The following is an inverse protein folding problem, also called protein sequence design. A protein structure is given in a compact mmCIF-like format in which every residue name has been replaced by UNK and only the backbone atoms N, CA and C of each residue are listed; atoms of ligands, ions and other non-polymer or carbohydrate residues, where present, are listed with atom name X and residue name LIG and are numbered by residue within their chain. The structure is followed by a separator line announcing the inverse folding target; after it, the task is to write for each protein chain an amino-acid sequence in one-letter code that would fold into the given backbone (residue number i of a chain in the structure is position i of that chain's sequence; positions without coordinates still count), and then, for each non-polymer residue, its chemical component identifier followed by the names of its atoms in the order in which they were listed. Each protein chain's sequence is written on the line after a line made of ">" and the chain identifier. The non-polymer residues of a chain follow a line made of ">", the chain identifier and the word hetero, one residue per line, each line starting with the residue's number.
data_IF_687075256701
#
_entry.id   IF_687075256701
#
_cell.length_a   1.000
_cell.length_b   1.000
_cell.length_c   1.000
_cell.angle_alpha   90.00
_cell.angle_beta   90.00
_cell.angle_gamma   90.00
#
_symmetry.space_group_name_H-M   'P 1'
#
loop_
_entity.id
_entity.type
_entity.pdbx_description
1 polymer ?
#
# COMPACT_ATOMS: atom_id res chain seq x y z
N UNK A 1 -18.17 8.65 24.48
CA UNK A 1 -17.46 7.68 24.26
C UNK A 1 -17.63 7.05 22.69
N UNK A 2 -16.13 7.39 22.39
CA UNK A 2 -15.90 7.23 21.52
C UNK A 2 -15.81 5.73 21.00
N UNK A 3 -16.44 5.09 20.70
CA UNK A 3 -16.79 3.97 19.64
C UNK A 3 -16.03 3.52 18.71
N UNK A 4 -14.81 3.11 18.42
CA UNK A 4 -14.05 3.34 17.57
C UNK A 4 -14.42 2.14 16.74
N UNK A 5 -14.98 2.68 15.43
CA UNK A 5 -15.54 1.58 14.55
C UNK A 5 -14.50 2.03 13.59
N UNK A 6 -13.54 1.16 13.54
CA UNK A 6 -12.79 1.08 12.34
C UNK A 6 -13.02 1.63 10.91
N UNK A 7 -12.36 2.63 10.58
CA UNK A 7 -13.21 3.83 9.77
C UNK A 7 -13.05 2.31 8.56
N UNK A 8 -14.09 3.09 7.95
CA UNK A 8 -14.96 1.52 6.92
C UNK A 8 -14.08 2.48 5.94
N UNK A 9 -13.64 1.88 5.25
CA UNK A 9 -12.50 2.14 3.64
C UNK A 9 -13.52 1.83 2.59
N UNK A 10 -14.09 2.58 2.46
CA UNK A 10 -15.60 2.56 1.15
C UNK A 10 -14.76 3.29 -0.24
N UNK A 11 -14.55 1.60 -0.93
CA UNK A 11 -14.45 2.35 -2.29
C UNK A 11 -15.43 2.72 -3.01
N UNK A 12 -15.07 3.84 -4.04
CA UNK A 12 -16.22 4.22 -4.80
C UNK A 12 -17.54 3.59 -5.51
N UNK A 13 -16.69 2.40 -6.13
CA UNK A 13 -17.58 1.27 -6.66
C UNK A 13 -18.82 0.62 -5.14
N UNK A 14 -17.56 0.12 -4.14
CA UNK A 14 -18.82 -0.08 -2.91
C UNK A 14 -19.70 0.91 -2.51
N UNK A 15 -19.38 2.28 -2.46
CA UNK A 15 -20.09 3.54 -2.02
C UNK A 15 -21.52 3.35 -2.82
N UNK A 16 -21.27 3.14 -4.05
CA UNK A 16 -22.38 3.17 -4.88
C UNK A 16 -23.42 1.82 -4.88
N UNK A 17 -22.87 0.78 -4.14
CA UNK A 17 -23.21 -0.94 -4.00
C UNK A 17 -23.80 -0.72 -2.66
N UNK A 18 -23.35 0.42 -1.43
CA UNK A 18 -24.14 0.48 -0.72
C UNK A 18 -25.60 1.53 -0.81
N UNK A 19 -25.66 2.03 -1.57
CA UNK A 19 -26.59 2.90 -1.65
C UNK A 19 -27.82 2.36 -2.50
N UNK A 20 -27.52 1.45 -3.46
CA UNK A 20 -28.36 0.65 -4.21
C UNK A 20 -28.75 -0.52 -3.03
N UNK A 21 -28.28 -1.00 -1.84
CA UNK A 21 -28.97 -2.10 -0.78
C UNK A 21 -29.71 -1.16 0.12
N UNK A 22 -29.34 0.32 0.32
CA UNK A 22 -29.79 1.17 0.89
C UNK A 22 -31.51 1.30 0.46
N UNK A 23 -31.43 1.77 -0.70
CA UNK A 23 -32.94 1.86 -1.74
C UNK A 23 -33.57 0.27 -1.17
N UNK A 24 -32.68 -0.07 -1.64
CA UNK A 24 -33.61 -1.93 -1.32
C UNK A 24 -34.52 -1.97 -0.07
N UNK A 25 -33.65 -1.55 1.12
CA UNK A 25 -33.84 -2.19 2.24
C UNK A 25 -35.27 -0.54 2.97
N UNK A 26 -35.28 -0.04 2.35
CA UNK A 26 -35.80 1.38 2.60
C UNK A 26 -37.68 0.81 1.41
N UNK A 27 -37.23 0.38 0.63
CA UNK A 27 -38.38 0.12 -0.26
C UNK A 27 -39.28 -1.76 0.55
N UNK A 28 -38.67 -2.04 0.99
CA UNK A 28 -38.48 -3.50 2.32
C UNK A 28 -39.74 -2.36 3.49
N UNK A 29 -38.87 -1.75 4.03
CA UNK A 29 -39.38 -0.82 5.35
C UNK A 29 -40.77 0.17 5.28
N UNK A 30 -40.93 0.92 3.59
CA UNK A 30 -42.01 1.40 3.36
C UNK A 30 -43.25 0.22 3.17
N UNK A 31 -43.06 -0.64 2.75
CA UNK A 31 -43.60 -1.85 2.99
C UNK A 31 -44.88 -2.21 3.84
N UNK A 32 -43.83 -2.69 5.24
CA UNK A 32 -43.81 -3.11 6.18
C UNK A 32 -44.79 -1.83 7.20
N UNK A 33 -44.58 -0.20 6.67
CA UNK A 33 -45.09 1.05 7.34
C UNK A 33 -46.45 0.86 7.03
N UNK A 34 -46.69 0.89 5.31
CA UNK A 34 -48.03 0.74 5.10
C UNK A 34 -48.79 -0.15 5.53
N UNK A 35 -48.38 -1.44 6.00
CA UNK A 35 -49.53 -2.13 7.00
C UNK A 35 -50.34 -1.70 8.37
N UNK A 36 -49.87 -0.17 8.62
CA UNK A 36 -50.22 0.71 9.86
C UNK A 36 -50.38 0.57 10.86
N UNK A 37 -50.08 -0.79 11.60
CA UNK A 37 -49.73 -1.48 12.39
C UNK A 37 -48.09 -1.92 13.13
N UNK A 38 -47.82 -1.76 14.42
CA UNK A 38 -47.08 -2.31 15.43
C UNK A 38 -46.84 -3.50 15.09
N UNK A 39 -45.84 -4.15 14.27
CA UNK A 39 -45.32 -5.45 14.07
C UNK A 39 -43.80 -5.85 14.01
N UNK A 40 -43.82 -7.40 14.58
CA UNK A 40 -42.49 -7.70 14.55
C UNK A 40 -41.66 -7.21 13.33
N UNK A 41 -41.74 -7.53 11.94
CA UNK A 41 -41.53 -7.54 10.75
C UNK A 41 -41.24 -5.85 10.60
N UNK A 42 -41.96 -5.30 11.07
CA UNK A 42 -41.81 -3.47 10.89
C UNK A 42 -40.50 -3.43 11.27
N UNK A 43 -40.70 -3.57 12.95
CA UNK A 43 -39.10 -3.72 13.98
C UNK A 43 -37.92 -4.19 13.16
N UNK A 44 -38.38 -5.39 12.70
CA UNK A 44 -37.45 -5.85 11.86
C UNK A 44 -36.68 -5.28 10.25
N UNK A 45 -37.81 -4.52 9.65
CA UNK A 45 -37.46 -3.85 8.33
C UNK A 45 -36.42 -2.67 9.04
N UNK A 46 -37.20 -1.85 10.11
CA UNK A 46 -36.44 -1.47 10.23
C UNK A 46 -35.12 -0.99 11.04
N UNK A 47 -34.59 -1.67 11.46
CA UNK A 47 -33.74 -2.24 12.44
C UNK A 47 -32.78 -2.42 10.73
N UNK A 48 -32.89 -3.35 10.12
CA UNK A 48 -31.74 -3.37 8.58
C UNK A 48 -32.04 -2.11 8.40
N UNK A 49 -32.67 -1.30 7.51
CA UNK A 49 -32.62 -0.25 7.18
C UNK A 49 -31.97 1.02 7.59
N UNK A 50 -32.21 1.17 9.19
CA UNK A 50 -30.99 2.16 9.77
C UNK A 50 -29.54 1.72 10.04
N UNK A 51 -29.68 0.10 10.16
CA UNK A 51 -28.31 -0.05 10.31
C UNK A 51 -27.47 -0.02 8.86
N UNK A 52 -28.11 -0.27 7.53
CA UNK A 52 -27.33 0.29 6.83
C UNK A 52 -27.46 1.31 6.38
N UNK A 53 -28.49 2.30 6.73
CA UNK A 53 -28.50 3.77 6.68
C UNK A 53 -27.09 4.61 7.20
N UNK A 54 -26.74 4.14 8.11
CA UNK A 54 -25.27 3.82 9.52
C UNK A 54 -24.03 3.80 8.43
N UNK A 55 -23.80 2.66 8.12
CA UNK A 55 -23.22 1.84 7.47
C UNK A 55 -22.95 2.81 6.00
N UNK A 56 -23.88 2.95 5.36
CA UNK A 56 -23.52 3.94 4.22
C UNK A 56 -23.03 5.41 4.31
N UNK A 57 -23.76 5.95 5.48
CA UNK A 57 -23.24 7.33 6.11
C UNK A 57 -21.38 7.01 6.41
N UNK A 58 -21.66 6.21 6.97
CA UNK A 58 -19.60 6.42 7.48
C UNK A 58 -18.84 5.85 5.94
N UNK A 59 -19.66 4.76 4.96
CA UNK A 59 -19.21 4.75 3.96
C UNK A 59 -18.70 6.26 3.32
N UNK A 60 -19.56 7.16 3.22
CA UNK A 60 -19.87 8.48 2.44
C UNK A 60 -18.65 9.22 2.71
N UNK A 61 -18.14 9.27 4.07
CA UNK A 61 -17.14 10.28 4.21
C UNK A 61 -15.80 10.17 4.30
N UNK A 62 -15.23 8.73 3.46
CA UNK A 62 -13.98 8.77 3.43
C UNK A 62 -14.52 8.52 1.58
N UNK A 63 -15.15 8.49 0.74
CA UNK A 63 -15.73 8.70 -0.18
C UNK A 63 -15.84 10.15 -0.40
N UNK A 64 -15.99 11.22 0.11
CA UNK A 64 -16.28 12.46 -0.37
C UNK A 64 -14.86 13.44 -0.28
N UNK A 65 -14.37 12.81 1.01
CA UNK A 65 -12.25 12.98 0.78
C UNK A 65 -11.90 13.07 -0.11
N UNK A 66 -12.29 11.96 -1.22
CA UNK A 66 -11.72 11.12 -1.80
C UNK A 66 -11.98 12.17 -3.20
N UNK A 67 -12.97 12.56 -3.19
CA UNK A 67 -13.27 13.47 -5.02
C UNK A 67 -12.81 15.02 -4.41
N UNK A 68 -12.20 15.26 -5.98
CA UNK A 68 -10.91 16.04 -5.97
C UNK A 68 -11.81 17.55 -6.23
N UNK A 69 -13.27 17.38 -7.18
CA UNK A 69 -14.03 18.16 -7.51
C UNK A 69 -14.94 19.12 -5.80
N UNK A 70 -14.58 19.75 -5.48
CA UNK A 70 -14.95 20.29 -4.42
C UNK A 70 -16.63 21.02 -4.56
N UNK A 71 -17.12 21.27 -5.30
CA UNK A 71 -18.55 21.08 -5.13
C UNK A 71 -19.58 20.02 -5.31
N UNK A 72 -18.96 18.63 -5.92
CA UNK A 72 -19.74 17.42 -5.95
C UNK A 72 -19.32 17.05 -4.62
N UNK A 73 -18.03 17.26 -3.84
CA UNK A 73 -17.93 16.88 -2.51
C UNK A 73 -18.86 17.47 -1.70
N UNK A 74 -18.64 18.17 -1.95
CA UNK A 74 -20.10 19.40 -0.78
C UNK A 74 -21.49 19.37 -1.05
N UNK A 75 -21.50 18.54 -2.27
CA UNK A 75 -23.14 18.29 -2.63
C UNK A 75 -23.58 16.85 -2.14
N UNK A 76 -22.66 15.90 -2.61
CA UNK A 76 -22.56 15.00 -1.78
C UNK A 76 -23.07 14.79 -0.64
N UNK A 77 -21.62 15.67 0.12
CA UNK A 77 -22.34 15.38 1.71
C UNK A 77 -23.38 16.18 2.23
N UNK A 78 -23.77 17.19 1.63
CA UNK A 78 -25.36 18.01 2.22
C UNK A 78 -26.19 17.09 1.84
N UNK A 79 -26.24 16.00 0.88
CA UNK A 79 -27.22 14.85 0.54
C UNK A 79 -27.18 14.36 1.33
N UNK A 80 -26.04 13.65 1.95
CA UNK A 80 -25.80 13.06 2.70
C UNK A 80 -26.63 13.07 4.62
N UNK A 81 -25.98 14.69 4.87
CA UNK A 81 -26.98 14.85 5.81
C UNK A 81 -28.30 15.43 6.02
N UNK A 82 -28.31 15.53 4.94
CA UNK A 82 -29.93 15.92 4.77
C UNK A 82 -30.58 14.21 4.80
N UNK A 83 -30.05 13.37 4.23
CA UNK A 83 -30.69 12.17 4.34
C UNK A 83 -31.25 11.75 5.72
N UNK A 84 -30.20 12.11 6.66
CA UNK A 84 -30.11 12.00 8.38
C UNK A 84 -31.10 12.53 8.37
N UNK A 85 -30.98 13.86 8.19
CA UNK A 85 -32.60 14.47 8.79
C UNK A 85 -33.59 14.75 8.67
N UNK A 86 -34.06 14.07 7.44
CA UNK A 86 -35.15 13.19 6.66
C UNK A 86 -35.75 11.98 7.36
N UNK A 87 -34.91 10.86 7.72
CA UNK A 87 -35.16 9.83 8.61
C UNK A 87 -35.75 10.53 9.95
N UNK A 88 -34.57 11.48 10.69
CA UNK A 88 -35.09 11.68 12.29
C UNK A 88 -36.44 12.04 11.94
N UNK A 89 -36.84 13.26 11.24
CA UNK A 89 -38.20 14.07 10.80
C UNK A 89 -39.25 12.34 10.65
N UNK A 90 -38.75 11.68 10.09
CA UNK A 90 -39.59 10.52 9.57
C UNK A 90 -40.23 9.54 10.65
N UNK A 91 -38.89 9.38 11.66
CA UNK A 91 -39.10 8.63 12.68
C UNK A 91 -39.73 9.18 13.85
N UNK A 92 -39.93 10.67 13.98
CA UNK A 92 -40.86 11.72 15.33
C UNK A 92 -42.03 11.63 14.53
N UNK A 93 -42.33 11.26 13.36
CA UNK A 93 -43.76 11.51 12.78
C UNK A 93 -44.59 10.60 12.71
N UNK A 94 -43.31 9.50 12.65
CA UNK A 94 -44.30 7.64 12.64
C UNK A 94 -44.43 7.50 13.97
N UNK A 95 -43.71 7.98 15.29
CA UNK A 95 -43.89 7.65 16.45
C UNK A 95 -45.03 8.17 17.26
N UNK A 96 -45.89 9.38 16.45
CA UNK A 96 -46.72 9.94 16.98
C UNK A 96 -48.00 9.53 16.18
N UNK A 97 -48.20 9.44 14.93
CA UNK A 97 -49.20 9.08 13.96
C UNK A 97 -48.32 8.51 12.76
N UNK A 98 -48.86 6.89 11.87
CA UNK A 98 -48.65 6.29 11.30
C UNK A 98 -49.32 6.89 9.97
N UNK A 99 -50.62 7.63 9.77
CA UNK A 99 -51.04 7.76 8.52
C UNK A 99 -50.62 9.20 8.26
N UNK A 100 -49.51 9.83 8.13
CA UNK A 100 -48.86 11.08 8.03
C UNK A 100 -47.41 10.86 7.38
N UNK A 101 -47.35 9.53 7.44
CA UNK A 101 -46.05 9.16 6.76
C UNK A 101 -45.62 9.10 5.69
N UNK A 102 -46.33 9.17 4.26
CA UNK A 102 -46.17 9.10 3.13
C UNK A 102 -45.68 10.36 2.28
N UNK A 103 -46.19 11.27 2.80
CA UNK A 103 -45.04 13.17 2.43
C UNK A 103 -43.29 12.40 2.61
N UNK A 104 -42.71 11.78 4.06
CA UNK A 104 -41.95 11.69 4.37
C UNK A 104 -41.45 10.54 3.37
N UNK A 105 -41.77 9.23 3.33
CA UNK A 105 -41.67 8.43 2.49
C UNK A 105 -41.01 8.97 1.52
N UNK A 106 -42.15 9.91 0.41
CA UNK A 106 -40.88 10.36 -1.19
C UNK A 106 -40.28 11.06 -0.55
N UNK A 107 -39.86 11.50 0.22
CA UNK A 107 -39.20 12.57 0.34
C UNK A 107 -37.71 11.92 0.70
N UNK A 108 -37.82 11.21 1.16
CA UNK A 108 -36.60 10.04 1.37
C UNK A 108 -36.42 9.07 0.02
N UNK A 109 -37.32 8.63 -0.62
CA UNK A 109 -36.83 8.48 -1.88
C UNK A 109 -35.85 9.05 -3.01
N UNK A 110 -36.64 10.36 -2.87
CA UNK A 110 -36.42 11.01 -3.73
C UNK A 110 -34.43 11.47 -3.74
N UNK A 111 -34.58 11.83 -1.99
CA UNK A 111 -33.28 12.23 -1.55
C UNK A 111 -32.49 10.58 -1.71
N UNK A 112 -32.62 9.64 -1.81
CA UNK A 112 -31.81 8.14 -1.79
C UNK A 112 -31.49 8.37 -3.02
N UNK A 113 -32.34 9.13 -4.31
CA UNK A 113 -32.31 8.44 -5.90
C UNK A 113 -31.17 9.86 -6.17
N UNK A 114 -31.69 11.34 -5.39
CA UNK A 114 -30.58 12.07 -5.74
C UNK A 114 -29.00 11.60 -5.77
N UNK A 115 -29.04 11.12 -4.57
CA UNK A 115 -27.50 10.29 -3.80
C UNK A 115 -26.76 9.38 -4.79
N UNK A 116 -28.12 8.61 -5.27
CA UNK A 116 -27.61 7.93 -6.43
C UNK A 116 -26.88 8.15 -7.76
N UNK A 117 -27.86 8.97 -8.51
CA UNK A 117 -27.42 9.82 -9.86
C UNK A 117 -26.19 10.52 -8.83
N UNK A 118 -26.08 11.30 -8.09
CA UNK A 118 -24.63 11.66 -7.74
C UNK A 118 -23.11 10.74 -7.63
N UNK A 119 -23.67 10.13 -6.98
CA UNK A 119 -22.87 8.61 -7.10
C UNK A 119 -22.59 8.15 -8.76
N UNK A 120 -23.50 8.16 -9.51
CA UNK A 120 -23.36 7.97 -10.78
C UNK A 120 -22.21 9.01 -11.43
N UNK A 121 -22.21 10.37 -10.87
CA UNK A 121 -21.76 11.38 -11.92
C UNK A 121 -20.58 12.00 -11.13
N UNK A 122 -20.05 10.84 -9.93
CA UNK A 122 -19.00 11.29 -8.89
C UNK A 122 -17.87 9.80 -9.78
N UNK A 123 -18.50 8.79 -10.44
CA UNK A 123 -17.57 8.03 -10.22
C UNK A 123 -16.84 7.75 -11.45
N UNK A 124 -16.96 8.71 -12.65
CA UNK A 124 -16.31 8.60 -13.69
C UNK A 124 -15.04 9.48 -13.23
N UNK A 125 -15.16 10.30 -12.44
CA UNK A 125 -13.93 11.72 -11.77
C UNK A 125 -12.89 10.85 -11.24
N UNK A 126 -13.46 9.41 -10.05
CA UNK A 126 -13.08 9.09 -9.10
C UNK A 126 -11.91 7.98 -9.91
N UNK A 127 -12.81 7.43 -10.74
CA UNK A 127 -11.91 6.70 -11.85
C UNK A 127 -10.91 7.17 -12.81
N UNK A 128 -11.02 8.67 -13.20
CA UNK A 128 -10.56 9.04 -13.80
C UNK A 128 -8.97 9.79 -12.97
N UNK A 129 -9.30 10.23 -11.62
CA UNK A 129 -8.23 10.62 -10.94
C UNK A 129 -7.46 8.76 -10.10
N UNK A 130 -7.77 7.79 -10.62
CA UNK A 130 -7.39 6.62 -10.66
C UNK A 130 -6.64 6.18 -12.26
N UNK A 131 -7.31 6.61 -13.23
CA UNK A 131 -6.44 6.50 -14.54
C UNK A 131 -5.32 6.75 -14.47
N UNK A 132 -5.04 7.92 -14.20
CA UNK A 132 -3.63 8.63 -14.34
C UNK A 132 -2.55 8.54 -13.71
N UNK A 133 -2.91 6.95 -12.45
CA UNK A 133 -1.38 6.42 -12.38
C UNK A 133 -2.32 4.84 -12.55
N UNK A 134 -1.02 4.47 -13.65
CA UNK A 134 -1.70 2.57 -14.02
C UNK A 134 -0.20 2.13 -13.22
N UNK A 135 -0.89 1.86 -12.08
CA UNK A 135 -0.22 1.19 -10.73
C UNK A 135 0.47 -0.04 -11.26
N UNK A 136 0.21 -0.85 -12.12
CA UNK A 136 0.70 -1.69 -12.74
C UNK A 136 2.00 -1.38 -13.63
N UNK A 137 1.65 -0.36 -14.27
CA UNK A 137 2.94 0.09 -15.31
C UNK A 137 3.68 0.93 -13.77
N UNK A 138 3.41 1.42 -13.64
CA UNK A 138 4.42 2.30 -12.02
C UNK A 138 5.14 1.14 -11.62
N UNK A 139 4.27 0.30 -10.87
CA UNK A 139 5.10 -1.08 -10.30
C UNK A 139 6.13 -1.72 -11.16
N UNK A 140 5.66 -1.96 -12.59
CA UNK A 140 6.44 -2.38 -13.40
C UNK A 140 7.73 -1.73 -13.76
N UNK A 141 7.85 0.16 -13.85
CA UNK A 141 8.98 0.70 -13.99
C UNK A 141 9.78 0.77 -12.71
N UNK A 142 8.93 1.20 -11.51
CA UNK A 142 10.06 1.06 -10.11
C UNK A 142 10.80 -0.11 -9.79
N UNK A 143 10.31 -1.42 -10.24
CA UNK A 143 10.84 -2.64 -9.94
C UNK A 143 11.67 -3.00 -11.14
N UNK A 144 11.54 -2.42 -12.33
CA UNK A 144 12.70 -2.56 -13.29
C UNK A 144 13.76 -1.63 -13.12
N UNK A 145 13.53 -0.59 -12.31
CA UNK A 145 14.59 0.77 -12.14
C UNK A 145 15.66 0.05 -10.50
N UNK A 146 14.73 -0.50 -9.71
CA UNK A 146 15.62 -1.71 -8.77
C UNK A 146 16.05 -1.88 -9.01
N UNK A 147 15.81 -3.09 -10.46
CA UNK A 147 17.13 -4.20 -10.39
C UNK A 147 17.69 -2.97 -11.48
N UNK A 148 17.70 -2.53 -12.19
CA UNK A 148 18.96 -1.83 -12.84
C UNK A 148 19.55 -0.56 -11.65
N UNK A 149 19.12 -0.54 -10.90
CA UNK A 149 20.38 0.29 -9.67
C UNK A 149 21.12 -0.85 -9.06
N UNK A 150 20.70 -1.93 -9.19
CA UNK A 150 21.37 -2.95 -8.27
C UNK A 150 22.73 -3.47 -9.15
N UNK A 151 21.92 -3.93 -10.18
CA UNK A 151 22.61 -4.42 -11.58
C UNK A 151 23.98 -3.30 -11.40
N UNK A 152 23.71 -2.05 -11.93
CA UNK A 152 24.60 -0.80 -11.80
C UNK A 152 25.76 -0.81 -10.34
N UNK A 153 24.93 -1.11 -9.40
CA UNK A 153 25.76 -1.49 -8.22
C UNK A 153 26.88 -2.52 -8.18
N UNK A 154 26.08 -3.53 -8.15
CA UNK A 154 27.12 -4.92 -8.36
C UNK A 154 28.42 -4.41 -9.33
N UNK A 155 28.25 -3.51 -10.44
CA UNK A 155 29.04 -3.27 -11.86
C UNK A 155 29.92 -2.69 -11.53
N UNK A 156 29.77 -1.48 -10.79
CA UNK A 156 30.23 -0.31 -9.96
C UNK A 156 31.26 -0.78 -9.29
N UNK A 157 30.99 -1.80 -7.88
CA UNK A 157 31.47 -2.29 -6.99
C UNK A 157 32.77 -3.19 -7.50
N UNK A 158 32.14 -4.06 -8.54
CA UNK A 158 33.70 -4.44 -9.53
C UNK A 158 34.60 -3.83 -9.96
N UNK A 159 34.20 -3.00 -10.45
CA UNK A 159 35.04 -1.96 -11.50
C UNK A 159 36.13 -1.58 -10.57
N UNK A 160 35.33 -0.69 -9.29
CA UNK A 160 36.19 -0.14 -8.12
C UNK A 160 36.93 -1.74 -7.22
N UNK A 161 36.66 -2.48 -7.72
CA UNK A 161 37.29 -3.89 -7.17
C UNK A 161 38.60 -3.77 -8.18
N UNK A 162 38.06 -3.83 -9.08
CA UNK A 162 39.87 -4.23 -10.31
C UNK A 162 40.40 -2.90 -10.28
N UNK A 163 40.11 -1.84 -10.32
CA UNK A 163 41.08 -0.40 -10.26
C UNK A 163 41.54 -0.13 -8.93
N UNK A 164 41.19 -0.76 -7.81
CA UNK A 164 41.85 -0.81 -6.52
C UNK A 164 43.29 -1.81 -6.45
N UNK A 165 43.16 -2.99 -7.40
CA UNK A 165 44.25 -4.11 -7.86
C UNK A 165 45.51 -3.90 -8.19
N UNK A 166 44.82 -2.46 -9.20
CA UNK A 166 46.10 -1.75 -10.19
C UNK A 166 46.64 -0.75 -9.42
N UNK A 167 45.68 -0.01 -8.36
CA UNK A 167 46.60 1.76 -7.91
C UNK A 167 46.87 1.54 -6.52
N UNK A 168 46.55 0.87 -5.64
CA UNK A 168 46.69 0.86 -4.52
C UNK A 168 48.02 -0.33 -4.06
N UNK A 169 48.62 -0.14 -3.06
CA UNK A 169 49.54 -1.40 -2.52
C UNK A 169 49.22 -1.60 -1.00
N UNK A 170 50.25 -2.82 -0.47
CA UNK A 170 50.22 -2.49 1.06
C UNK A 170 48.77 -2.97 1.89
N UNK A 171 48.43 -2.35 2.87
CA UNK A 171 47.63 -2.45 3.61
C UNK A 171 46.14 -1.67 3.09
N UNK A 172 46.23 -0.45 2.52
CA UNK A 172 44.86 0.09 2.33
C UNK A 172 44.67 -0.63 0.99
N UNK A 173 45.40 -1.63 -0.11
CA UNK A 173 44.89 -2.67 -0.54
C UNK A 173 43.91 -3.84 -0.66
N UNK A 174 44.57 -4.75 0.82
CA UNK A 174 43.75 -6.05 1.11
C UNK A 174 42.26 -4.81 2.15
N UNK A 175 42.64 -3.98 2.97
CA UNK A 175 41.41 -3.40 3.00
C UNK A 175 40.12 -3.43 2.51
N UNK A 176 40.99 -2.34 1.00
CA UNK A 176 39.91 -1.93 0.06
C UNK A 176 39.20 -3.05 -0.52
N UNK A 177 39.85 -4.30 -0.48
CA UNK A 177 39.60 -5.48 -1.79
C UNK A 177 38.48 -6.24 -0.52
N UNK A 178 38.90 -6.33 0.70
CA UNK A 178 37.90 -6.96 1.56
C UNK A 178 36.41 -6.33 1.72
N UNK A 179 36.28 -5.45 1.99
CA UNK A 179 35.19 -4.55 1.66
C UNK A 179 34.22 -4.45 0.38
N UNK A 180 34.82 -4.07 -1.16
CA UNK A 180 34.55 -4.02 -2.02
C UNK A 180 34.13 -5.70 -1.96
N UNK A 181 34.74 -6.94 -1.55
CA UNK A 181 34.51 -8.33 -1.65
C UNK A 181 32.89 -8.50 -1.23
N UNK A 182 32.72 -7.96 0.29
CA UNK A 182 31.25 -8.25 1.08
C UNK A 182 30.36 -7.15 0.21
N UNK A 183 30.37 -6.02 -0.09
CA UNK A 183 29.39 -4.99 -1.11
C UNK A 183 28.96 -5.73 -1.86
N UNK A 184 29.94 -6.84 -2.69
CA UNK A 184 29.53 -7.57 -3.74
C UNK A 184 28.74 -8.82 -3.42
N UNK A 185 28.62 -9.30 -2.80
CA UNK A 185 28.16 -10.22 -1.93
C UNK A 185 26.78 -10.06 -1.54
N UNK A 186 26.72 -8.81 -0.81
CA UNK A 186 25.91 -8.28 -0.27
C UNK A 186 24.71 -7.83 -1.07
N UNK A 187 25.18 -7.26 -1.97
CA UNK A 187 24.46 -6.63 -3.26
C UNK A 187 24.13 -7.72 -4.30
N UNK A 188 24.88 -8.90 -4.43
CA UNK A 188 24.45 -10.33 -4.97
C UNK A 188 23.22 -11.21 -4.12
N UNK A 189 23.37 -10.78 -3.03
CA UNK A 189 22.19 -11.53 -2.39
C UNK A 189 21.14 -10.42 -2.51
N UNK A 190 20.88 -9.28 -2.15
CA UNK A 190 20.14 -8.82 -2.78
C UNK A 190 19.38 -8.60 -3.70
N UNK A 191 19.93 -8.76 -4.92
CA UNK A 191 19.45 -8.93 -6.21
C UNK A 191 18.87 -10.20 -6.08
N UNK A 192 19.10 -11.11 -5.82
CA UNK A 192 18.39 -12.78 -5.73
C UNK A 192 17.09 -12.59 -5.06
N UNK A 193 17.37 -12.16 -3.77
CA UNK A 193 16.10 -11.68 -2.90
C UNK A 193 15.09 -10.66 -3.76
N UNK A 194 15.39 -9.70 -5.02
CA UNK A 194 14.76 -9.16 -5.59
C UNK A 194 13.61 -10.17 -6.82
N UNK A 195 14.41 -10.97 -7.11
CA UNK A 195 14.03 -11.91 -8.18
C UNK A 195 13.18 -12.68 -7.33
N UNK A 196 13.10 -13.44 -6.41
CA UNK A 196 12.23 -13.83 -5.64
C UNK A 196 10.91 -13.30 -5.48
N UNK A 197 11.19 -12.22 -4.89
CA UNK A 197 9.99 -11.02 -5.15
C UNK A 197 9.09 -10.57 -5.95
N UNK A 198 9.53 -10.82 -7.21
CA UNK A 198 8.97 -10.48 -8.14
C UNK A 198 8.54 -11.57 -8.74
N UNK A 199 8.64 -12.97 -8.29
CA UNK A 199 8.50 -14.59 -8.91
C UNK A 199 7.29 -14.51 -7.82
N UNK A 200 6.88 -14.14 -6.59
CA UNK A 200 5.87 -13.92 -5.56
C UNK A 200 5.13 -12.76 -5.87
N UNK A 201 5.12 -12.32 -6.41
CA UNK A 201 4.36 -11.12 -7.17
C UNK A 201 3.69 -11.61 -8.24
N UNK A 202 3.71 -12.09 -9.26
CA UNK A 202 3.25 -12.63 -10.39
C UNK A 202 2.77 -13.82 -9.85
N UNK A 203 3.19 -14.61 -9.10
CA UNK A 203 2.33 -16.13 -8.53
C UNK A 203 1.14 -15.29 -7.81
N UNK A 204 0.85 -14.31 -6.87
CA UNK A 204 -0.08 -13.83 -6.41
C UNK A 204 -0.97 -13.46 -7.76
N UNK A 205 -0.53 -12.28 -8.59
CA UNK A 205 -1.26 -11.65 -9.19
C UNK A 205 -2.14 -12.79 -10.28
N UNK A 206 -1.43 -14.29 -10.53
CA UNK A 206 -1.72 -14.79 -11.62
C UNK A 206 -2.72 -15.66 -10.87
N UNK A 207 -2.53 -16.18 -9.33
CA UNK A 207 -3.88 -17.15 -8.46
C UNK A 207 -4.75 -16.01 -8.30
N UNK A 208 -4.70 -15.17 -8.02
CA UNK A 208 -6.12 -14.38 -6.99
C UNK A 208 -6.58 -13.16 -8.29
N UNK A 209 -6.04 -13.12 -9.78
CA UNK A 209 -6.84 -12.13 -10.31
C UNK A 209 -8.36 -12.73 -10.99
N UNK A 210 -8.65 -14.11 -10.70
CA UNK A 210 -9.66 -14.34 -11.27
C UNK A 210 -10.11 -13.97 -12.47
N UNK A 211 -11.32 -13.72 -12.86
CA UNK A 211 -11.58 -12.66 -14.22
C UNK A 211 -11.01 -11.68 -14.78
N UNK A 212 -10.56 -11.16 -14.03
CA UNK A 212 -9.59 -9.58 -14.11
C UNK A 212 -8.37 -10.09 -14.46
N UNK A 213 -7.75 -8.96 -15.58
CA UNK A 213 -6.72 -8.75 -16.01
C UNK A 213 -5.77 -8.24 -14.97
N UNK A 214 -4.20 -8.65 -15.07
CA UNK A 214 -3.33 -8.25 -14.11
C UNK A 214 -3.24 -6.85 -14.14
N UNK A 215 -3.30 -6.12 -14.70
CA UNK A 215 -3.63 -4.89 -15.10
C UNK A 215 -4.56 -4.62 -13.46
N UNK A 216 -5.83 -4.76 -13.73
CA UNK A 216 -7.28 -4.51 -12.94
C UNK A 216 -6.62 -5.14 -11.63
N UNK A 217 -6.03 -6.15 -11.47
CA UNK A 217 -5.38 -6.95 -9.96
C UNK A 217 -4.50 -5.84 -9.50
N UNK A 218 -3.63 -4.76 -9.87
CA UNK A 218 -3.10 -4.62 -9.55
C UNK A 218 -3.39 -2.96 -9.08
N UNK A 219 -4.62 -2.46 -10.08
CA UNK A 219 -5.48 -1.07 -9.29
C UNK A 219 -6.54 -1.39 -8.64
N UNK A 220 -7.12 -2.52 -8.28
CA UNK A 220 -7.97 -2.84 -7.22
C UNK A 220 -7.09 -3.11 -5.87
N UNK A 221 -6.02 -3.94 -5.75
CA UNK A 221 -5.35 -4.07 -4.81
C UNK A 221 -4.23 -3.04 -4.78
N UNK A 222 -5.12 -1.21 -5.23
CA UNK A 222 -3.65 -0.13 -4.75
C UNK A 222 -2.71 -0.47 -3.87
N UNK A 223 -3.38 -0.63 -2.20
CA UNK A 223 -2.72 -0.04 -1.11
C UNK A 223 -1.13 -0.88 -1.21
N UNK A 224 -1.66 -2.52 -1.36
CA UNK A 224 -0.60 -3.40 -1.69
C UNK A 224 -0.12 -3.23 -2.92
N UNK A 225 -0.14 -2.58 -3.82
CA UNK A 225 0.52 -2.04 -5.02
C UNK A 225 1.53 -0.85 -4.60
N UNK A 226 1.17 0.15 -4.28
CA UNK A 226 2.01 0.92 -3.53
C UNK A 226 2.83 0.87 -2.63
N UNK A 227 2.26 -0.06 -1.51
CA UNK A 227 3.88 -0.64 -1.10
C UNK A 227 4.52 -1.59 -1.25
N UNK A 228 4.71 -2.04 -2.59
CA UNK A 228 5.46 -2.60 -3.42
C UNK A 228 6.09 -1.64 -4.25
N UNK A 229 5.61 -0.70 -4.71
CA UNK A 229 6.17 0.84 -5.41
C UNK A 229 6.86 1.34 -4.06
N UNK A 230 6.46 1.85 -3.30
CA UNK A 230 7.48 2.21 -2.52
C UNK A 230 8.90 2.20 -1.85
N UNK A 231 8.61 0.42 -1.49
CA UNK A 231 9.93 -0.31 -1.24
C UNK A 231 10.92 -1.14 -2.05
N UNK A 232 10.32 -0.82 -3.28
CA UNK A 232 10.93 -1.24 -4.79
C UNK A 232 12.04 0.16 -4.54
N UNK A 233 11.28 1.62 -4.79
CA UNK A 233 11.84 3.22 -4.79
C UNK A 233 13.23 3.19 -3.39
N UNK A 234 12.46 2.72 -2.49
CA UNK A 234 13.63 2.76 -1.10
C UNK A 234 15.14 1.68 -1.72
N UNK A 235 14.75 0.34 -1.57
CA UNK A 235 16.01 -0.56 -2.13
C UNK A 235 16.87 0.51 -3.15
N UNK A 236 16.12 0.79 -4.49
CA UNK A 236 16.57 1.56 -5.23
C UNK A 236 17.78 2.48 -4.87
N UNK A 237 17.64 3.47 -3.75
CA UNK A 237 18.18 4.90 -3.84
C UNK A 237 18.98 4.18 -2.44
N UNK A 238 19.12 2.90 -1.71
CA UNK A 238 19.55 2.83 -0.52
C UNK A 238 20.92 2.13 -1.16
N UNK A 239 20.68 1.40 -2.66
CA UNK A 239 21.32 0.76 -3.71
C UNK A 239 22.61 1.83 -4.07
N UNK A 240 22.04 2.88 -4.87
CA UNK A 240 22.99 3.79 -5.26
C UNK A 240 23.72 4.50 -3.92
N UNK A 241 23.08 4.34 -2.94
CA UNK A 241 23.63 5.23 -1.53
C UNK A 241 25.21 4.46 -0.92
N UNK A 242 24.74 3.20 -0.86
CA UNK A 242 25.61 2.00 -0.51
C UNK A 242 26.93 1.94 -1.70
N UNK A 243 26.97 2.18 -3.16
CA UNK A 243 27.87 2.33 -4.28
C UNK A 243 28.62 4.02 -3.90
N UNK A 244 28.07 4.54 -3.67
CA UNK A 244 28.50 6.05 -3.19
C UNK A 244 29.67 5.95 -2.27
N UNK A 245 28.77 5.34 -0.97
CA UNK A 245 29.14 5.48 0.35
C UNK A 245 31.31 4.22 0.34
N UNK A 246 30.87 3.28 -0.41
CA UNK A 246 31.87 2.48 -1.15
C UNK A 246 33.09 3.27 -1.48
N UNK A 247 32.77 4.05 -2.10
CA UNK A 247 33.63 4.94 -3.57
C UNK A 247 34.32 6.07 -2.99
N UNK A 248 33.64 6.37 -1.50
CA UNK A 248 34.21 7.81 -0.85
C UNK A 248 34.93 6.75 -0.05
N UNK A 249 35.04 5.35 0.51
CA UNK A 249 35.85 4.64 1.52
C UNK A 249 37.13 4.33 0.75
N UNK A 250 37.32 3.89 -0.57
CA UNK A 250 38.06 3.48 -1.53
C UNK A 250 39.00 4.99 -2.03
N UNK A 251 38.38 5.73 -1.86
CA UNK A 251 39.09 6.99 -1.61
C UNK A 251 39.85 7.34 -1.03
N UNK A 252 39.00 7.36 0.37
CA UNK A 252 39.42 7.81 1.24
C UNK A 252 38.93 8.99 2.02
N UNK A 253 38.26 9.59 1.47
CA UNK A 253 36.56 10.64 1.82
C UNK A 253 35.89 9.89 2.79
N UNK A 254 35.99 8.33 3.10
CA UNK A 254 34.45 8.32 3.59
C UNK A 254 34.64 7.98 5.08
N UNK A 255 33.88 7.37 5.85
CA UNK A 255 34.01 6.87 7.04
C UNK A 255 33.62 5.25 7.35
N UNK A 256 34.31 4.81 7.86
CA UNK A 256 33.84 3.23 7.96
C UNK A 256 32.37 2.86 8.72
N UNK A 257 32.02 3.88 9.39
CA UNK A 257 30.77 4.25 10.59
C UNK A 257 29.76 4.23 8.97
N UNK A 258 30.02 5.03 8.51
CA UNK A 258 28.45 5.49 7.32
C UNK A 258 28.39 3.96 6.46
N UNK A 259 29.69 3.16 6.15
CA UNK A 259 29.63 2.17 5.22
C UNK A 259 28.58 1.03 6.10
N UNK A 260 28.78 0.50 7.74
CA UNK A 260 28.02 0.67 7.97
C UNK A 260 26.70 0.64 8.36
N UNK A 261 26.64 1.61 8.37
CA UNK A 261 25.08 2.57 8.24
C UNK A 261 24.24 2.00 7.46
N UNK A 262 24.52 2.50 6.33
CA UNK A 262 23.85 2.33 4.73
C UNK A 262 23.51 0.65 4.34
N UNK A 263 24.38 -0.02 5.07
CA UNK A 263 24.39 -1.67 4.86
C UNK A 263 23.24 -2.35 5.87
N UNK A 264 22.99 -1.64 6.91
CA UNK A 264 21.67 -2.00 7.53
C UNK A 264 20.43 -1.41 7.04
N UNK A 265 20.57 0.22 6.75
CA UNK A 265 19.59 0.89 5.91
C UNK A 265 19.20 -0.33 4.86
N UNK A 266 19.82 -0.68 3.70
CA UNK A 266 19.55 -1.67 2.51
C UNK A 266 19.17 -2.41 2.55
N UNK A 267 19.21 -3.64 4.21
CA UNK A 267 18.78 -4.49 4.81
C UNK A 267 17.73 -4.14 5.02
N UNK A 268 17.39 -3.18 5.85
CA UNK A 268 16.21 -2.50 5.89
C UNK A 268 14.70 -2.81 5.07
N UNK A 269 15.24 -1.68 4.35
CA UNK A 269 14.60 -1.82 3.30
C UNK A 269 14.33 -2.45 1.96
N UNK A 270 15.51 -4.12 1.93
CA UNK A 270 14.75 -5.22 1.87
C UNK A 270 13.52 -5.96 2.71
N UNK A 271 13.90 -5.43 4.23
CA UNK A 271 12.81 -6.54 4.63
C UNK A 271 11.36 -5.81 4.49
N UNK A 272 11.14 -4.33 4.27
CA UNK A 272 9.82 -4.03 3.84
C UNK A 272 9.22 -4.25 2.48
N UNK A 273 10.61 -4.80 1.68
CA UNK A 273 10.21 -5.23 0.47
C UNK A 273 9.41 -7.04 0.54
N UNK A 274 9.96 -7.28 1.62
CA UNK A 274 9.59 -8.91 1.47
C UNK A 274 8.38 -8.78 2.46
N UNK A 275 7.89 -7.67 3.50
CA UNK A 275 6.55 -7.33 3.89
C UNK A 275 5.94 -7.11 3.17
N UNK A 276 6.25 -5.98 2.14
CA UNK A 276 5.07 -5.89 1.19
C UNK A 276 4.60 -6.79 0.40
N UNK A 277 5.73 -7.61 -0.17
CA UNK A 277 5.38 -8.85 -0.63
C UNK A 277 4.72 -9.84 -0.64
N UNK A 278 4.95 -10.12 0.84
CA UNK A 278 3.93 -11.51 1.53
C UNK A 278 2.57 -10.74 1.96
N UNK A 279 1.82 -9.60 2.15
CA UNK A 279 0.99 -9.32 2.75
C UNK A 279 -0.52 -10.33 1.59
N UNK A 280 -0.44 -10.80 0.48
CA UNK A 280 -1.06 -11.55 -0.31
C UNK A 280 -0.68 -12.91 -0.90
N UNK A 281 0.45 -12.79 0.16
CA UNK A 281 0.66 -14.82 -0.55
C UNK A 281 0.26 -15.80 0.19
N UNK A 282 -0.08 -16.63 -0.51
CA UNK A 282 -0.70 -17.91 0.71
C UNK A 282 0.75 -18.73 1.47
N UNK A 283 0.21 -19.06 2.56
CA UNK A 283 1.67 -19.57 3.82
C UNK A 283 2.07 -20.83 2.97
N UNK A 284 1.34 -21.45 2.54
CA UNK A 284 2.05 -22.67 1.70
C UNK A 284 2.76 -22.11 0.85
N UNK A 285 2.71 -21.06 -0.04
CA UNK A 285 3.49 -20.55 -1.25
C UNK A 285 5.36 -21.11 -1.35
N UNK A 286 5.71 -21.57 -2.40
CA UNK A 286 7.11 -22.18 -2.56
C UNK A 286 7.90 -20.76 -2.65
N UNK A 287 7.03 -19.71 -3.22
CA UNK A 287 8.10 -18.75 -3.74
C UNK A 287 8.00 -18.20 -2.57
N UNK A 288 6.92 -17.73 -1.32
CA UNK A 288 7.26 -17.19 -0.07
C UNK A 288 8.14 -17.67 0.38
N UNK A 289 8.88 -19.23 0.67
CA UNK A 289 9.57 -19.86 1.07
C UNK A 289 10.97 -19.09 0.59
N UNK A 290 11.35 -19.43 -0.70
CA UNK A 290 12.24 -18.95 -1.67
C UNK A 290 12.49 -17.35 -0.71
N UNK A 291 11.40 -16.36 -0.91
CA UNK A 291 12.05 -15.25 -0.66
C UNK A 291 12.25 -14.93 0.64
N UNK A 292 11.60 -15.74 1.87
CA UNK A 292 12.35 -15.95 3.14
C UNK A 292 13.62 -16.56 3.65
N UNK A 293 14.61 -17.77 2.41
CA UNK A 293 15.47 -18.02 2.47
C UNK A 293 16.60 -17.14 2.07
N UNK A 294 15.94 -16.11 1.06
CA UNK A 294 16.95 -15.10 0.09
C UNK A 294 17.12 -13.70 1.08
N UNK A 295 15.94 -13.60 2.36
CA UNK A 295 15.79 -12.47 3.18
C UNK A 295 16.84 -12.73 4.11
N UNK A 296 16.70 -14.78 4.64
CA UNK A 296 17.81 -14.35 5.59
C UNK A 296 19.40 -14.16 4.93
N UNK A 297 19.50 -14.69 3.65
CA UNK A 297 21.15 -14.50 3.30
C UNK A 297 21.25 -13.23 3.26
N UNK A 298 20.45 -11.34 3.17
CA UNK A 298 20.66 -10.44 2.71
C UNK A 298 20.95 -10.25 4.16
N UNK A 299 20.38 -10.84 5.52
CA UNK A 299 20.86 -9.95 6.77
C UNK A 299 22.39 -11.38 7.27
N UNK A 300 22.61 -12.15 6.92
CA UNK A 300 23.82 -13.11 6.74
C UNK A 300 24.42 -12.26 6.03
N UNK A 301 24.83 -11.49 5.36
CA UNK A 301 25.79 -10.96 3.80
C UNK A 301 25.97 -9.25 4.92
N UNK A 302 24.72 -8.90 5.40
CA UNK A 302 24.74 -7.72 6.45
C UNK A 302 25.60 -7.77 7.26
N UNK A 303 25.07 -8.95 8.09
CA UNK A 303 26.06 -9.08 9.09
C UNK A 303 27.61 -9.39 9.16
N UNK A 304 27.91 -9.71 8.10
CA UNK A 304 29.16 -10.10 7.02
C UNK A 304 30.06 -8.68 6.51
N UNK A 305 29.63 -7.67 6.27
CA UNK A 305 30.04 -6.97 5.65
C UNK A 305 30.03 -5.40 7.54
N UNK A 306 29.63 -5.78 8.14
CA UNK A 306 29.71 -4.94 9.50
C UNK A 306 30.81 -5.61 10.27
N UNK A 307 30.93 -7.35 9.87
CA UNK A 307 32.33 -7.70 10.38
C UNK A 307 33.60 -7.53 10.21
N UNK A 308 33.41 -7.30 8.54
CA UNK A 308 34.75 -6.62 7.97
C UNK A 308 34.66 -5.08 8.24
N UNK A 309 34.14 -4.43 7.89
CA UNK A 309 34.26 -3.46 7.64
C UNK A 309 35.07 -2.95 9.44
N UNK A 310 34.75 -3.34 10.54
CA UNK A 310 34.88 -3.20 11.68
C UNK A 310 36.36 -3.89 12.11
N UNK A 311 36.16 -4.81 11.19
CA UNK A 311 38.16 -5.23 11.78
C UNK A 311 38.64 -4.15 10.50
N UNK A 312 38.93 -4.29 9.41
CA UNK A 312 39.27 -3.39 8.45
C UNK A 312 39.87 -1.81 9.42
N UNK A 313 38.86 -1.15 9.70
CA UNK A 313 38.99 -0.08 10.66
C UNK A 313 39.99 0.07 11.51
N UNK A 314 39.79 -0.84 12.40
CA UNK A 314 41.02 -1.36 13.45
C UNK A 314 42.25 -1.10 12.85
N UNK A 315 42.07 -2.24 12.09
CA UNK A 315 43.60 -2.49 10.72
C UNK A 315 44.59 -1.48 10.30
N UNK A 316 43.07 -0.13 9.98
CA UNK A 316 44.25 1.04 9.52
C UNK A 316 44.50 2.01 10.83
N UNK A 317 43.62 1.86 12.08
CA UNK A 317 44.13 2.44 13.14
C UNK A 317 45.66 2.09 13.97
N UNK A 318 45.61 0.71 14.11
CA UNK A 318 47.31 0.49 14.31
C UNK A 318 48.03 0.62 13.48
N UNK A 319 47.80 0.43 11.96
CA UNK A 319 48.77 0.61 10.88
C UNK A 319 49.46 2.15 10.95
N UNK A 320 48.61 3.04 11.30
CA UNK A 320 48.30 4.27 10.81
C UNK A 320 49.27 5.22 12.73
N UNK A 321 49.56 4.24 13.45
CA UNK A 321 50.24 5.14 14.26
C UNK A 321 51.56 4.33 14.65
N UNK A 322 52.52 3.65 13.66
CA UNK A 322 53.39 3.50 13.46
C UNK A 322 54.16 4.10 12.50
#
# INVERSE_FOLDING_TARGET
>A
MDLGLLSVNCGPQYFCTQIQILITRFADYERSIQSRSYSMDLFRMAFQYYYQLFYMINCSKTTVRSIANIDLSQELSNNCVHLVQLNDNFVTSLLNNFHNSDDHIEKIKQCLQDIYLLTQKVLPELTLNQKNLDLETLLNKEMAQMDQAIQDAVSKIEQMLTASNVQQTGIKLEVNGKILTACTALMQAIRQLILDSKRLQLEIASKQKGNFSIKEFYQRNHRWTEGLISAAKTVAADANLLVETADKIISGSGKFEALMAVSQEIAASCAQLVVASRVKADSSSQNLSNLSKSSKCVLKETGNIIAITKHCSKLIEENGKS
#
